data_IF_988643875779
#
_entry.id   IF_988643875779
#
_cell.length_a   1.000
_cell.length_b   1.000
_cell.length_c   1.000
_cell.angle_alpha   90.00
_cell.angle_beta   90.00
_cell.angle_gamma   90.00
#
_symmetry.space_group_name_H-M   'P 1'
#
loop_
_entity.id
_entity.type
_entity.pdbx_description
1 polymer ?
#
# COMPACT_ATOMS: atom_id res chain seq x y z
N UNK A 1 24.46 2.76 5.74
CA UNK A 1 23.36 1.87 5.89
C UNK A 1 21.60 2.42 5.87
N UNK A 2 21.00 2.50 4.76
CA UNK A 2 19.69 2.95 5.18
C UNK A 2 18.69 2.29 6.04
N UNK A 3 18.09 3.13 6.95
CA UNK A 3 16.94 2.67 8.23
C UNK A 3 15.76 2.15 8.06
N UNK A 4 15.80 2.68 6.79
CA UNK A 4 13.39 2.87 6.52
C UNK A 4 13.74 2.33 5.20
N UNK A 5 12.37 1.85 4.78
CA UNK A 5 11.85 2.20 3.54
C UNK A 5 10.55 2.15 3.60
N UNK A 6 10.16 3.27 3.01
CA UNK A 6 8.91 4.28 2.81
C UNK A 6 8.28 3.73 1.62
N UNK A 7 7.37 3.37 2.07
CA UNK A 7 6.31 2.60 0.74
C UNK A 7 5.25 3.77 0.55
N UNK A 8 4.91 4.24 -0.90
CA UNK A 8 4.58 5.09 -0.84
C UNK A 8 3.07 4.18 -1.90
N UNK A 9 1.44 4.32 -1.80
CA UNK A 9 0.25 3.05 -2.18
C UNK A 9 -0.80 4.16 -2.13
N UNK A 10 -1.56 3.92 -3.11
CA UNK A 10 -3.03 4.71 -2.49
C UNK A 10 -4.15 4.16 -2.87
N UNK A 11 -5.12 4.10 -1.46
CA UNK A 11 -6.36 3.17 -1.47
C UNK A 11 -7.33 4.03 -1.96
N UNK A 12 -8.10 3.45 -2.90
CA UNK A 12 -9.57 4.06 -3.41
C UNK A 12 -10.56 3.00 -2.41
N UNK A 13 -11.42 4.37 -1.87
CA UNK A 13 -12.89 3.21 -1.26
C UNK A 13 -13.46 2.93 -2.71
N UNK A 14 -14.06 1.62 -2.39
CA UNK A 14 -15.05 0.99 -3.01
C UNK A 14 -15.74 0.29 -2.77
N UNK A 15 -16.96 0.89 -2.89
CA UNK A 15 -18.55 0.69 -2.52
C UNK A 15 -18.67 -1.25 -3.38
N UNK A 16 -18.38 -2.12 -2.74
CA UNK A 16 -19.68 -3.35 -2.73
C UNK A 16 -20.35 -4.10 -2.99
N UNK A 17 -21.19 -3.67 -3.99
CA UNK A 17 -22.50 -3.88 -4.35
C UNK A 17 -22.88 -5.02 -2.81
N UNK A 18 -24.36 -5.17 -2.04
CA UNK A 18 -24.12 -5.97 -1.08
C UNK A 18 -24.50 -7.17 -1.89
N UNK A 19 -23.39 -8.48 -1.84
CA UNK A 19 -23.74 -9.79 -2.33
C UNK A 19 -25.19 -10.65 -1.78
N UNK A 20 -25.62 -10.58 -2.34
CA UNK A 20 -26.78 -11.55 -2.00
C UNK A 20 -26.67 -12.92 -1.61
N UNK A 21 -25.40 -13.64 -1.48
CA UNK A 21 -24.91 -14.60 -1.49
C UNK A 21 -25.00 -14.82 0.10
N UNK A 22 -25.19 -13.89 0.61
CA UNK A 22 -24.99 -13.64 2.21
C UNK A 22 -25.83 -14.30 2.72
N UNK A 23 -25.42 -15.32 3.59
CA UNK A 23 -27.39 -15.91 4.46
C UNK A 23 -27.47 -15.05 5.47
N UNK A 24 -27.21 -13.95 6.04
CA UNK A 24 -27.25 -13.24 7.17
C UNK A 24 -28.82 -12.28 6.85
N UNK A 25 -28.98 -11.93 5.96
CA UNK A 25 -30.63 -11.64 5.90
C UNK A 25 -31.70 -12.19 6.21
N UNK A 26 -31.45 -13.37 5.76
CA UNK A 26 -32.43 -14.25 5.37
C UNK A 26 -33.68 -14.65 6.76
N UNK A 27 -32.75 -14.08 8.15
CA UNK A 27 -33.86 -14.11 9.24
C UNK A 27 -33.89 -12.80 10.05
N UNK A 28 -34.00 -11.46 9.24
CA UNK A 28 -34.25 -10.22 10.15
C UNK A 28 -34.66 -9.13 9.33
N UNK A 29 -34.88 -9.18 8.01
CA UNK A 29 -35.73 -7.86 7.43
C UNK A 29 -35.71 -6.80 6.69
N UNK A 30 -34.31 -6.73 6.80
CA UNK A 30 -33.56 -5.85 6.08
C UNK A 30 -32.27 -6.10 5.54
N UNK A 31 -31.88 -5.30 3.89
CA UNK A 31 -30.49 -5.85 3.44
C UNK A 31 -29.46 -5.47 3.71
N UNK A 32 -28.26 -5.44 4.16
CA UNK A 32 -27.63 -4.54 5.24
C UNK A 32 -27.09 -3.95 4.30
N UNK A 33 -26.80 -2.49 4.12
CA UNK A 33 -26.26 -1.55 3.61
C UNK A 33 -25.14 -1.13 2.78
N UNK A 34 -25.01 -0.76 1.89
CA UNK A 34 -23.61 -1.03 1.02
C UNK A 34 -22.32 -0.75 1.79
N UNK A 35 -21.25 -2.01 1.55
CA UNK A 35 -20.12 -1.84 2.21
C UNK A 35 -18.79 -1.13 1.76
N UNK A 36 -18.89 -0.14 2.12
CA UNK A 36 -17.45 1.06 2.04
C UNK A 36 -16.30 -0.01 2.22
N UNK A 37 -15.65 -0.36 1.38
CA UNK A 37 -13.78 -1.19 1.61
C UNK A 37 -12.83 -0.44 0.83
N UNK A 38 -12.02 -0.17 2.02
CA UNK A 38 -10.27 0.34 1.11
C UNK A 38 -9.48 -0.94 0.25
N UNK A 39 -10.08 -0.60 -0.91
CA UNK A 39 -9.35 -1.54 -1.84
C UNK A 39 -7.80 -0.62 -2.38
N UNK A 40 -7.03 -1.82 -1.97
CA UNK A 40 -5.34 -1.55 -2.55
C UNK A 40 -5.57 -2.26 -4.28
N UNK A 41 -5.11 -1.37 -5.09
CA UNK A 41 -4.42 -1.95 -6.19
C UNK A 41 -3.34 -3.58 -6.68
N UNK A 42 -3.80 -4.09 -6.95
CA UNK A 42 -2.68 -5.37 -7.14
C UNK A 42 -1.31 -5.32 -7.31
N UNK A 43 -0.93 -3.90 -7.51
CA UNK A 43 0.57 -3.07 -7.72
C UNK A 43 1.08 -3.18 -6.91
N UNK A 44 0.06 -2.16 -5.98
CA UNK A 44 0.48 -1.62 -4.37
C UNK A 44 0.64 -2.50 -3.52
N UNK A 45 -0.31 -3.45 -3.48
CA UNK A 45 -0.09 -4.57 -2.27
C UNK A 45 0.91 -5.72 -3.16
N UNK A 46 1.34 -5.71 -3.97
CA UNK A 46 2.87 -6.53 -4.80
C UNK A 46 3.92 -5.31 -4.23
N UNK A 47 3.66 -4.85 -4.19
CA UNK A 47 4.94 -3.65 -4.01
C UNK A 47 4.84 -3.55 -2.07
N UNK A 48 3.96 -3.68 -1.35
CA UNK A 48 3.95 -3.48 0.08
C UNK A 48 4.36 -4.84 0.36
N UNK A 49 3.94 -6.45 -0.26
CA UNK A 49 4.46 -7.33 0.26
C UNK A 49 6.23 -7.22 -0.02
N UNK A 50 6.55 -7.37 -1.23
CA UNK A 50 7.89 -7.14 -1.36
C UNK A 50 8.80 -6.46 -0.42
N UNK A 51 8.63 -5.09 0.01
CA UNK A 51 8.82 -4.16 0.43
C UNK A 51 8.76 -4.93 2.39
N UNK A 52 7.93 -5.41 2.60
CA UNK A 52 7.96 -5.89 3.80
C UNK A 52 8.71 -7.31 4.23
N UNK A 53 9.12 -8.16 2.96
CA UNK A 53 10.12 -9.20 2.96
C UNK A 53 11.48 -8.07 3.05
N UNK A 54 11.83 -7.55 2.33
CA UNK A 54 12.73 -7.02 2.40
C UNK A 54 13.26 -5.99 3.56
N UNK A 55 12.53 -5.93 4.54
CA UNK A 55 12.60 -5.01 5.34
C UNK A 55 12.61 -6.07 6.12
N UNK A 56 11.83 -7.27 6.67
CA UNK A 56 12.32 -7.95 7.81
C UNK A 56 13.70 -8.99 7.39
N UNK A 57 14.06 -8.70 6.13
CA UNK A 57 15.79 -9.11 6.00
C UNK A 57 16.51 -8.78 6.30
N UNK A 58 15.96 -7.30 6.36
CA UNK A 58 18.02 -6.71 6.74
C UNK A 58 17.16 -5.72 8.14
N UNK A 59 16.33 -6.00 8.52
CA UNK A 59 16.05 -5.32 9.66
C UNK A 59 15.63 -3.65 9.52
N UNK A 60 15.07 -3.26 8.71
CA UNK A 60 14.85 -2.07 7.76
C UNK A 60 13.09 -1.56 8.56
N UNK A 61 13.11 -0.16 9.13
CA UNK A 61 11.80 0.01 9.61
C UNK A 61 10.69 0.19 8.36
N UNK A 62 9.62 -0.17 8.35
CA UNK A 62 8.86 -0.28 6.92
C UNK A 62 8.27 1.13 7.13
N UNK A 63 8.04 2.07 6.89
CA UNK A 63 6.92 3.04 6.57
C UNK A 63 5.87 2.85 5.71
N UNK A 64 4.69 2.58 5.64
CA UNK A 64 3.67 2.50 4.54
C UNK A 64 2.96 4.24 4.60
N UNK A 65 2.72 4.53 3.64
CA UNK A 65 2.15 6.10 3.08
C UNK A 65 0.77 5.88 2.33
N UNK A 66 0.02 6.14 2.96
CA UNK A 66 -1.50 6.22 2.03
C UNK A 66 -1.82 7.66 1.28
N UNK A 67 -1.61 7.61 -0.15
CA UNK A 67 -1.85 9.28 -0.64
C UNK A 67 -2.96 9.58 -0.51
N UNK A 68 -4.23 8.58 0.43
CA UNK A 68 -5.46 8.84 0.37
C UNK A 68 -5.88 9.60 1.51
N UNK A 69 -4.76 9.27 2.83
CA UNK A 69 -4.53 10.06 3.92
C UNK A 69 -3.98 11.22 3.87
N UNK A 70 -4.36 12.27 4.72
CA UNK A 70 -4.19 13.81 5.14
C UNK A 70 -2.29 13.40 5.14
N UNK A 71 -2.00 12.81 6.43
CA UNK A 71 -0.37 11.74 6.21
C UNK A 71 0.16 11.98 5.32
N UNK A 72 0.02 10.67 4.60
CA UNK A 72 0.24 9.91 3.21
C UNK A 72 0.47 11.02 2.13
N UNK A 73 -0.61 11.84 1.90
CA UNK A 73 -0.76 12.78 1.20
C UNK A 73 0.45 13.96 1.04
N UNK A 74 0.64 14.37 2.12
CA UNK A 74 1.87 15.43 3.18
C UNK A 74 3.01 15.01 3.15
N UNK A 75 2.77 13.74 3.35
CA UNK A 75 4.54 12.98 3.23
C UNK A 75 5.00 12.42 1.69
N UNK A 76 4.16 12.41 0.72
CA UNK A 76 4.24 12.36 -0.68
C UNK A 76 4.63 13.86 -1.05
N UNK A 77 3.97 14.75 -0.79
CA UNK A 77 4.69 16.15 -1.37
C UNK A 77 5.58 16.75 -0.84
N UNK A 78 6.22 16.30 0.26
CA UNK A 78 7.68 16.34 0.64
C UNK A 78 8.53 15.57 -0.20
N UNK A 79 8.05 14.27 -0.16
CA UNK A 79 9.11 13.26 -0.86
C UNK A 79 9.02 13.27 -2.46
N UNK A 80 7.86 14.36 -2.91
CA UNK A 80 8.09 14.72 -4.68
C UNK A 80 7.35 13.11 -5.35
N UNK A 81 6.26 12.91 -4.18
CA UNK A 81 6.21 11.57 -4.96
C UNK A 81 4.63 12.03 -6.30
N UNK A 82 4.57 11.61 -7.21
CA UNK A 82 3.45 11.31 -7.75
C UNK A 82 2.79 10.42 -8.24
N UNK A 83 3.22 9.36 -8.33
CA UNK A 83 2.80 8.12 -9.27
C UNK A 83 2.70 7.29 -7.70
N UNK A 84 2.12 6.27 -7.91
CA UNK A 84 2.00 5.28 -6.79
C UNK A 84 1.95 3.41 -7.69
N UNK A 85 2.39 3.02 -7.46
CA UNK A 85 3.17 2.25 -6.13
C UNK A 85 4.53 3.12 -6.19
N UNK A 86 5.39 3.87 -5.20
CA UNK A 86 6.41 4.19 -5.13
C UNK A 86 7.10 4.03 -3.98
N UNK A 87 8.41 3.47 -4.09
CA UNK A 87 8.94 2.91 -2.77
C UNK A 87 10.78 4.22 -3.14
N UNK A 88 10.65 4.28 -1.36
CA UNK A 88 12.21 5.20 -1.67
C UNK A 88 12.71 4.24 0.06
N UNK A 89 14.22 4.12 -0.16
CA UNK A 89 15.12 3.21 0.68
C UNK A 89 16.15 4.59 0.59
N UNK A 90 16.15 5.20 1.25
CA UNK A 90 17.42 6.13 1.74
C UNK A 90 17.33 7.70 1.04
N UNK A 91 18.63 7.61 -0.06
CA UNK A 91 18.05 8.68 -1.39
C UNK A 91 17.69 7.65 -2.91
N UNK A 92 17.27 6.19 -3.02
CA UNK A 92 17.01 5.61 -3.74
C UNK A 92 15.65 5.60 -3.90
N UNK A 93 15.08 6.00 -5.30
CA UNK A 93 13.62 6.08 -5.44
C UNK A 93 13.51 5.06 -6.66
N UNK A 94 12.27 4.14 -6.36
CA UNK A 94 12.01 3.50 -7.81
C UNK A 94 10.22 3.67 -7.66
N UNK A 95 9.46 3.97 -9.03
CA UNK A 95 8.43 4.25 -9.22
C UNK A 95 8.28 2.70 -10.00
N UNK A 96 6.90 2.31 -9.68
CA UNK A 96 6.25 1.05 -9.86
C UNK A 96 6.01 0.01 -9.76
N UNK A 97 5.81 -1.21 -9.88
CA UNK A 97 6.35 -2.66 -8.82
C UNK A 97 7.76 -3.12 -9.26
N UNK A 98 8.15 -2.83 -7.87
CA UNK A 98 9.59 -3.17 -7.37
C UNK A 98 9.58 -4.71 -7.85
N UNK A 99 10.87 -5.01 -8.14
CA UNK A 99 11.63 -6.44 -8.11
C UNK A 99 12.26 -6.49 -6.96
N UNK A 100 12.01 -7.59 -6.22
CA UNK A 100 13.46 -8.01 -5.14
C UNK A 100 14.10 -7.47 -5.44
N UNK A 101 14.83 -8.36 -6.48
CA UNK A 101 16.22 -7.76 -6.56
C UNK A 101 16.96 -6.17 -7.29
N UNK A 102 15.97 -5.69 -7.38
CA UNK A 102 15.85 -3.92 -7.38
C UNK A 102 16.09 -3.84 -6.07
N UNK A 103 15.28 -3.58 -5.03
CA UNK A 103 15.14 -3.17 -3.59
C UNK A 103 16.63 -3.67 -3.10
N UNK A 104 16.72 -5.04 -3.33
CA UNK A 104 18.51 -5.31 -2.71
C UNK A 104 19.17 -4.57 -3.35
N UNK A 105 19.46 -4.17 -4.28
CA UNK A 105 20.37 -3.03 -4.87
C UNK A 105 20.79 -1.94 -4.10
N UNK A 106 18.70 -1.10 -3.91
CA UNK A 106 19.02 0.22 -2.99
C UNK A 106 19.59 0.01 -1.64
N UNK A 107 19.35 -1.36 -1.25
CA UNK A 107 19.75 -1.49 0.09
C UNK A 107 21.19 -2.06 0.18
N UNK A 108 22.13 -2.06 -0.55
CA UNK A 108 23.26 -2.32 -0.77
C UNK A 108 24.35 -1.50 -1.85
N UNK A 109 23.81 -0.42 -2.23
CA UNK A 109 24.81 0.25 -3.46
C UNK A 109 26.14 -0.03 -3.43
#
# INVERSE_FOLDING_TARGET
>A
MPKRIMVFVKTKWIVKPFDSQSKAWVWGGYPPEHRFEKHVSRDDASAMRIAKEVAEEYGLELKIYDLASIRGWFSAKINKVKDTPTIIIGNNRMEGVPNKSQLLRMVNP
#
